data_IF_865699463968
#
_entry.id   IF_865699463968
#
_cell.length_a   1.000
_cell.length_b   1.000
_cell.length_c   1.000
_cell.angle_alpha   90.00
_cell.angle_beta   90.00
_cell.angle_gamma   90.00
#
_symmetry.space_group_name_H-M   'P 1'
#
loop_
_entity.id
_entity.type
_entity.pdbx_description
1 polymer ?
#
# COMPACT_ATOMS: atom_id res chain seq x y z
N UNK A 1 -10.78 8.44 22.49
CA UNK A 1 -9.58 7.05 21.68
C UNK A 1 -9.82 6.95 19.93
N UNK A 2 -9.33 7.30 19.54
CA UNK A 2 -8.50 6.97 17.77
C UNK A 2 -8.09 5.85 17.12
N UNK A 3 -8.55 5.45 16.51
CA UNK A 3 -7.96 4.13 15.04
C UNK A 3 -7.33 4.83 13.91
N UNK A 4 -6.20 4.39 13.61
CA UNK A 4 -6.14 4.71 12.65
C UNK A 4 -4.81 3.32 11.79
N UNK A 5 -5.47 3.19 10.81
CA UNK A 5 -5.44 2.21 9.79
C UNK A 5 -3.59 2.67 9.00
N UNK A 6 -2.65 2.47 9.91
CA UNK A 6 -1.85 3.09 8.33
C UNK A 6 -1.27 1.81 7.32
N UNK A 7 -1.62 2.55 6.52
CA UNK A 7 -1.16 1.44 5.07
C UNK A 7 -0.01 1.34 4.31
N UNK A 8 1.08 1.04 3.83
CA UNK A 8 2.21 0.85 3.18
C UNK A 8 1.77 -0.29 2.09
N UNK A 9 3.53 -0.46 1.27
CA UNK A 9 3.41 -1.61 0.51
C UNK A 9 3.27 -2.76 0.94
N UNK A 10 4.13 -2.89 2.45
CA UNK A 10 3.96 -4.60 2.71
C UNK A 10 2.74 -4.98 3.95
N UNK A 11 1.56 -3.57 4.22
CA UNK A 11 0.80 -3.87 4.71
C UNK A 11 0.04 -2.73 5.40
N UNK A 12 -1.32 -3.73 6.79
CA UNK A 12 -1.02 -2.37 7.34
C UNK A 12 -1.16 -2.37 8.83
N UNK A 13 -0.70 -1.50 9.52
CA UNK A 13 -0.43 -1.13 10.76
C UNK A 13 -1.12 -0.13 11.34
N UNK A 14 -2.04 -0.55 12.76
CA UNK A 14 -3.06 0.42 13.73
C UNK A 14 -2.01 1.14 14.47
N UNK A 15 -2.36 2.39 14.45
CA UNK A 15 -1.73 3.42 15.42
C UNK A 15 -2.97 4.07 16.37
N UNK A 16 -2.69 4.08 17.41
CA UNK A 16 -4.00 4.05 18.48
C UNK A 16 -3.68 5.35 19.49
N UNK A 17 -4.36 6.30 18.84
CA UNK A 17 -4.26 7.66 20.15
C UNK A 17 -5.35 7.66 21.01
N UNK A 18 -4.62 8.33 22.09
CA UNK A 18 -5.29 8.15 23.02
C UNK A 18 -5.41 9.97 23.81
N UNK A 19 -6.37 11.30 23.88
CA UNK A 19 -5.89 12.25 24.12
C UNK A 19 -5.55 12.02 25.81
N UNK A 20 -5.88 11.17 26.33
CA UNK A 20 -5.45 11.00 27.63
C UNK A 20 -4.10 10.70 27.91
N UNK A 21 -3.25 9.69 27.06
CA UNK A 21 -1.88 9.54 27.01
C UNK A 21 -0.79 10.06 25.46
N UNK A 22 -1.42 11.64 25.00
CA UNK A 22 -0.42 11.99 24.12
C UNK A 22 -0.90 13.81 24.40
N UNK A 23 0.20 14.04 24.38
CA UNK A 23 0.76 15.71 24.33
C UNK A 23 -0.34 16.59 23.21
N UNK A 24 -0.06 15.88 22.04
CA UNK A 24 -0.32 16.54 20.81
C UNK A 24 -1.48 16.59 20.56
N UNK A 25 -2.20 17.51 19.78
CA UNK A 25 -3.77 17.24 19.29
C UNK A 25 -3.33 16.25 17.98
N UNK A 26 -4.26 15.42 18.04
CA UNK A 26 -4.66 14.66 16.55
C UNK A 26 -5.13 15.79 15.87
N UNK A 27 -4.15 15.72 14.29
CA UNK A 27 -4.59 16.05 13.64
C UNK A 27 -6.15 15.47 12.58
N UNK A 28 -6.86 16.68 11.73
CA UNK A 28 -7.97 16.10 11.00
C UNK A 28 -7.97 15.47 10.12
N UNK A 29 -7.31 14.16 10.25
CA UNK A 29 -7.01 12.93 9.34
C UNK A 29 -8.94 12.64 8.36
N UNK A 30 -8.58 12.27 7.17
CA UNK A 30 -9.04 11.34 6.33
C UNK A 30 -8.63 10.72 5.47
N UNK A 31 -9.48 9.28 4.83
CA UNK A 31 -9.21 8.27 4.40
C UNK A 31 -8.05 8.82 3.25
N UNK A 32 -7.30 7.83 2.78
CA UNK A 32 -6.05 7.93 2.13
C UNK A 32 -5.43 9.27 2.36
N UNK A 33 -5.11 9.86 3.23
CA UNK A 33 -4.20 10.98 3.75
C UNK A 33 -2.67 10.38 3.55
N UNK A 34 -1.61 10.91 3.10
CA UNK A 34 -0.11 10.53 3.31
C UNK A 34 0.21 10.91 4.57
N UNK A 35 0.61 10.64 5.43
CA UNK A 35 1.06 11.06 7.43
C UNK A 35 2.32 10.24 7.46
N UNK A 36 3.17 11.05 8.06
CA UNK A 36 4.05 10.44 8.80
C UNK A 36 4.02 10.50 9.90
N UNK A 37 4.42 9.20 10.71
CA UNK A 37 4.04 8.68 11.95
C UNK A 37 5.20 8.33 12.62
N UNK A 38 5.68 8.89 13.94
CA UNK A 38 6.68 8.56 14.82
C UNK A 38 5.93 7.87 16.39
N UNK A 39 6.27 6.99 16.62
CA UNK A 39 5.88 6.63 17.89
C UNK A 39 6.61 5.41 18.43
N UNK A 40 5.95 4.78 19.66
CA UNK A 40 6.62 3.42 19.91
C UNK A 40 5.82 2.18 19.69
N UNK A 41 6.38 1.25 19.22
CA UNK A 41 5.24 -0.35 19.67
C UNK A 41 5.48 -0.91 20.55
N UNK A 42 3.68 -0.75 20.66
CA UNK A 42 3.21 -1.95 21.96
C UNK A 42 2.33 -2.68 21.41
N UNK A 43 2.56 -4.03 22.86
CA UNK A 43 1.47 -5.05 22.33
C UNK A 43 -0.05 -4.39 22.67
N UNK A 44 -0.79 -5.03 21.72
CA UNK A 44 -1.91 -4.61 21.61
C UNK A 44 -3.33 -5.63 23.02
N UNK A 45 -3.56 -5.03 23.89
CA UNK A 45 -4.53 -6.33 24.89
C UNK A 45 -4.98 -7.36 23.54
N UNK A 46 -4.73 -8.47 24.78
CA UNK A 46 -4.99 -10.04 24.62
C UNK A 46 -6.52 -10.16 23.88
N UNK A 47 -7.65 -9.27 24.31
CA UNK A 47 -9.04 -9.26 23.61
C UNK A 47 -8.80 -8.26 22.14
N UNK A 48 -7.98 -7.72 21.77
CA UNK A 48 -7.74 -6.55 20.58
C UNK A 48 -6.75 -7.13 19.28
N UNK A 49 -6.37 -8.17 19.63
CA UNK A 49 -5.75 -9.08 18.54
C UNK A 49 -6.05 -9.27 17.81
N UNK A 50 -5.85 -8.83 16.20
CA UNK A 50 -6.21 -9.19 15.06
C UNK A 50 -5.27 -10.55 14.49
N UNK A 51 -5.88 -11.43 14.19
CA UNK A 51 -5.64 -12.63 13.94
C UNK A 51 -5.03 -12.78 12.38
N UNK A 52 -6.10 -11.88 11.38
CA UNK A 52 -6.23 -11.44 9.74
C UNK A 52 -5.32 -11.04 9.60
N UNK A 53 -4.24 -9.95 10.47
CA UNK A 53 -3.34 -8.74 10.27
C UNK A 53 -1.77 -9.00 10.58
N UNK A 54 -1.33 -9.38 9.50
CA UNK A 54 0.10 -9.45 10.18
C UNK A 54 0.94 -8.76 11.12
N UNK A 55 0.50 -7.33 11.36
CA UNK A 55 0.62 -6.74 12.35
C UNK A 55 -0.43 -6.98 13.84
N UNK A 56 -1.48 -7.46 13.52
CA UNK A 56 -2.38 -7.38 14.62
C UNK A 56 -2.09 -8.04 15.69
N UNK A 57 -1.34 -8.38 16.32
CA UNK A 57 -0.33 -8.39 17.74
C UNK A 57 0.07 -7.31 18.16
N UNK A 58 0.45 -5.87 17.32
CA UNK A 58 1.35 -4.99 18.05
C UNK A 58 0.05 -3.67 17.75
N UNK A 59 0.45 -2.81 18.10
CA UNK A 59 -0.14 -1.12 17.31
C UNK A 59 1.02 -0.38 17.88
N UNK A 60 0.81 0.93 17.29
CA UNK A 60 2.06 2.11 17.43
C UNK A 60 1.21 3.09 18.17
N UNK A 61 1.52 3.20 19.95
CA UNK A 61 1.17 4.99 20.57
C UNK A 61 2.09 5.80 19.90
N UNK A 62 1.75 6.92 18.81
CA UNK A 62 2.08 8.15 17.88
C UNK A 62 3.03 9.53 19.09
N UNK A 63 3.95 9.51 18.93
CA UNK A 63 4.79 10.79 19.65
C UNK A 63 4.69 11.73 18.68
N UNK A 64 4.35 11.63 17.80
CA UNK A 64 4.63 12.93 16.46
C UNK A 64 3.60 12.02 15.41
N UNK A 65 2.71 13.06 14.81
CA UNK A 65 1.76 12.44 13.31
C UNK A 65 1.84 13.71 12.98
N UNK A 66 2.59 13.74 11.32
CA UNK A 66 2.62 14.71 10.71
C UNK A 66 1.98 15.07 9.12
N UNK A 67 0.93 15.77 8.92
CA UNK A 67 0.60 15.57 7.52
C UNK A 67 1.24 15.96 6.54
N UNK A 68 1.46 14.92 5.71
CA UNK A 68 2.55 15.05 4.35
C UNK A 68 1.88 15.58 3.31
N UNK A 69 0.45 15.20 3.10
CA UNK A 69 -0.40 15.33 2.01
C UNK A 69 -1.66 15.31 2.55
N UNK A 70 -2.60 16.58 1.94
CA UNK A 70 -4.39 15.91 2.13
C UNK A 70 -4.60 14.97 0.66
N UNK A 71 -6.27 14.46 1.02
CA UNK A 71 -6.42 13.75 0.14
C UNK A 71 -8.25 14.59 -0.04
N UNK A 72 -8.56 14.80 -1.44
CA UNK A 72 -10.00 14.58 -1.90
C UNK A 72 -10.66 13.81 -2.01
N UNK A 73 -12.20 13.65 -1.55
CA UNK A 73 -13.10 12.41 -1.80
C UNK A 73 -12.65 12.00 -2.96
N UNK A 74 -13.06 10.58 -2.22
CA UNK A 74 -12.44 9.65 -3.56
C UNK A 74 -13.47 9.35 -4.70
N UNK A 75 -13.04 8.66 -5.61
CA UNK A 75 -14.09 8.62 -6.94
C UNK A 75 -14.04 7.08 -6.58
N UNK A 76 -13.72 6.17 -5.64
CA UNK A 76 -14.42 5.16 -5.30
C UNK A 76 -13.11 4.77 -4.03
N UNK A 77 -14.04 3.47 -3.48
CA UNK A 77 -12.87 2.89 -1.75
C UNK A 77 -11.70 2.36 -2.04
N UNK A 78 -10.73 2.62 -1.59
CA UNK A 78 -9.63 1.65 -1.83
C UNK A 78 -9.22 0.71 -1.21
N UNK A 79 -9.83 0.80 0.21
CA UNK A 79 -9.83 -0.40 1.39
C UNK A 79 -10.52 -1.33 0.88
N UNK A 80 -11.78 -1.49 0.00
CA UNK A 80 -12.64 -2.32 0.14
C UNK A 80 -12.20 -2.76 -1.34
N UNK A 81 -12.54 -4.03 -2.22
CA UNK A 81 -12.87 -5.07 -2.82
C UNK A 81 -14.26 -5.02 -3.32
N UNK A 82 -14.65 -3.57 -3.49
CA UNK A 82 -15.99 -3.52 -3.42
C UNK A 82 -15.80 -3.37 -5.31
N UNK A 83 -17.15 -4.22 -6.00
CA UNK A 83 -17.66 -4.06 -7.43
C UNK A 83 -17.17 -2.60 -7.64
N UNK A 84 -16.22 -1.89 -8.70
CA UNK A 84 -16.27 -0.50 -9.47
C UNK A 84 -16.01 -0.73 -10.86
N UNK A 85 -16.91 0.05 -11.25
CA UNK A 85 -16.85 -0.04 -12.85
C UNK A 85 -15.48 -0.19 -13.22
N UNK A 86 -15.13 -0.61 -14.53
CA UNK A 86 -13.83 -1.10 -15.04
C UNK A 86 -13.15 0.30 -15.53
N UNK A 87 -14.32 1.18 -16.22
CA UNK A 87 -14.22 2.74 -16.91
C UNK A 87 -13.62 3.49 -15.75
N UNK A 88 -14.01 3.78 -14.59
CA UNK A 88 -13.78 4.48 -13.41
C UNK A 88 -12.12 3.72 -12.99
N UNK A 89 -11.91 2.34 -12.86
CA UNK A 89 -10.65 1.69 -12.11
C UNK A 89 -9.64 1.96 -13.47
N UNK A 90 -9.98 2.49 -14.39
CA UNK A 90 -8.73 2.79 -15.59
C UNK A 90 -8.84 4.41 -15.67
N UNK A 91 -9.57 5.00 -15.51
CA UNK A 91 -9.27 6.45 -15.42
C UNK A 91 -8.27 7.16 -14.17
N UNK A 92 -8.88 6.05 -12.68
CA UNK A 92 -8.07 6.78 -11.68
C UNK A 92 -7.28 5.03 -11.03
N UNK A 93 -6.46 5.29 -12.56
CA UNK A 93 -5.89 3.69 -11.81
C UNK A 93 -4.70 3.95 -11.15
N UNK A 94 -4.03 5.08 -11.17
CA UNK A 94 -3.63 5.33 -9.60
C UNK A 94 -3.83 5.17 -8.28
N UNK A 95 -4.98 5.25 -8.25
CA UNK A 95 -6.20 4.92 -6.88
C UNK A 95 -6.52 3.51 -6.98
N UNK A 96 -6.74 2.71 -8.12
CA UNK A 96 -7.03 1.30 -8.35
C UNK A 96 -5.43 0.58 -8.00
N UNK A 97 -4.44 1.02 -8.02
CA UNK A 97 -3.34 0.05 -7.97
C UNK A 97 -2.68 0.20 -6.71
N UNK A 98 -3.52 0.86 -5.89
CA UNK A 98 -3.55 0.47 -4.47
C UNK A 98 -4.45 0.00 -3.50
N UNK A 99 -4.98 -0.79 -3.89
CA UNK A 99 -5.91 -1.93 -3.91
C UNK A 99 -5.17 -3.33 -3.53
N UNK A 100 -5.65 -3.91 -2.69
CA UNK A 100 -4.85 -5.30 -2.33
C UNK A 100 -4.43 -6.33 -3.49
N UNK A 101 -5.20 -6.47 -4.42
CA UNK A 101 -5.95 -7.19 -5.69
C UNK A 101 -4.41 -6.96 -6.51
N UNK A 102 -4.85 -5.70 -6.83
CA UNK A 102 -3.25 -4.73 -7.81
C UNK A 102 -2.16 -4.91 -7.39
N UNK A 103 -2.27 -4.57 -6.40
CA UNK A 103 -0.43 -4.32 -5.65
C UNK A 103 0.43 -5.90 -5.68
N UNK A 104 -0.89 -6.96 -5.38
CA UNK A 104 -0.48 -8.16 -5.09
C UNK A 104 0.04 -8.38 -6.77
N UNK A 105 -0.87 -8.46 -7.78
CA UNK A 105 -0.60 -8.54 -9.47
C UNK A 105 0.52 -8.25 -9.77
N UNK A 106 0.64 -6.74 -9.50
CA UNK A 106 2.52 -6.26 -9.87
C UNK A 106 3.52 -6.50 -9.69
N UNK A 107 3.65 -7.09 -7.96
CA UNK A 107 4.37 -7.44 -7.34
C UNK A 107 4.59 -9.08 -8.04
N UNK A 108 3.74 -9.70 -7.99
CA UNK A 108 3.60 -11.32 -8.84
C UNK A 108 4.65 -10.82 -9.84
N UNK A 109 3.92 -9.91 -10.97
CA UNK A 109 4.69 -9.83 -11.90
C UNK A 109 6.28 -9.81 -12.04
N UNK A 110 6.40 -8.57 -11.11
CA UNK A 110 7.82 -8.38 -10.71
C UNK A 110 8.94 -9.89 -10.67
N UNK A 111 8.16 -10.09 -9.67
CA UNK A 111 9.03 -11.72 -8.74
C UNK A 111 8.94 -11.99 -10.51
N UNK A 112 7.89 -12.77 -11.13
CA UNK A 112 8.73 -13.57 -12.21
C UNK A 112 9.55 -13.22 -13.31
N UNK A 113 9.33 -12.07 -13.33
CA UNK A 113 10.03 -11.27 -14.23
C UNK A 113 11.56 -11.23 -13.99
N UNK A 114 11.67 -10.79 -12.62
CA UNK A 114 12.96 -10.93 -12.15
C UNK A 114 13.47 -12.51 -12.19
N UNK A 115 12.91 -13.68 -11.76
CA UNK A 115 13.45 -14.97 -11.26
C UNK A 115 13.69 -15.68 -13.02
N UNK A 116 12.79 -14.90 -14.12
CA UNK A 116 12.98 -15.26 -15.24
C UNK A 116 14.26 -14.86 -15.53
N UNK A 117 14.48 -13.30 -15.79
CA UNK A 117 15.70 -12.93 -16.46
C UNK A 117 17.14 -13.47 -15.49
N UNK A 118 17.06 -13.83 -14.23
CA UNK A 118 18.14 -14.43 -13.71
C UNK A 118 18.29 -15.92 -13.94
N UNK A 119 17.56 -16.43 -14.17
CA UNK A 119 17.80 -18.11 -14.77
C UNK A 119 18.23 -18.00 -16.26
N UNK A 120 18.01 -16.73 -16.88
CA UNK A 120 18.60 -17.14 -18.34
C UNK A 120 19.73 -16.61 -18.57
N UNK A 121 20.30 -15.52 -17.52
CA UNK A 121 21.66 -14.94 -16.64
C UNK A 121 22.82 -16.16 -16.48
N UNK A 122 22.05 -16.98 -15.80
CA UNK A 122 22.85 -18.45 -15.18
C UNK A 122 23.20 -19.31 -15.93
N UNK A 123 21.97 -19.38 -17.55
CA UNK A 123 22.19 -20.37 -18.41
C UNK A 123 23.11 -19.34 -19.32
N UNK A 124 23.56 -18.41 -19.52
CA UNK A 124 24.72 -17.92 -19.98
C UNK A 124 24.19 -17.01 -21.39
N UNK A 125 23.03 -16.64 -21.54
CA UNK A 125 21.97 -15.99 -22.11
C UNK A 125 22.48 -14.43 -22.22
N UNK A 126 22.33 -14.19 -23.08
CA UNK A 126 22.53 -12.07 -23.09
C UNK A 126 21.22 -11.19 -22.99
N UNK A 127 20.90 -10.52 -22.27
CA UNK A 127 19.72 -9.62 -22.23
C UNK A 127 20.03 -8.37 -23.35
N UNK A 128 19.64 -8.80 -24.81
CA UNK A 128 19.74 -7.89 -26.12
C UNK A 128 18.50 -7.02 -25.84
N UNK A 129 18.40 -5.94 -26.08
CA UNK A 129 17.52 -5.04 -26.39
C UNK A 129 17.25 -4.99 -28.18
N UNK A 130 16.08 -4.83 -28.67
CA UNK A 130 15.94 -5.30 -29.76
C UNK A 130 15.14 -3.44 -30.42
N UNK A 131 15.76 -2.94 -31.55
CA UNK A 131 14.62 -1.52 -31.71
C UNK A 131 13.36 -1.99 -32.13
N UNK A 132 12.24 -1.17 -30.93
CA UNK A 132 11.00 -0.76 -31.59
C UNK A 132 10.18 -0.39 -32.83
N UNK A 133 11.18 0.69 -33.01
CA UNK A 133 10.46 0.95 -34.65
C UNK A 133 11.13 0.63 -35.56
N UNK A 134 10.91 -0.88 -36.06
CA UNK A 134 10.77 -1.69 -37.52
C UNK A 134 10.06 -0.85 -38.30
N UNK A 135 10.33 -1.10 -39.80
CA UNK A 135 9.95 -0.79 -41.23
C UNK A 135 8.45 -2.09 -40.84
N UNK A 136 7.30 -1.95 -41.57
CA UNK A 136 6.45 -2.43 -41.09
C UNK A 136 6.10 -3.88 -42.17
N UNK A 137 6.29 -4.93 -41.76
CA UNK A 137 6.35 -5.82 -42.47
C UNK A 137 4.86 -6.74 -42.56
N UNK A 138 4.44 -6.98 -43.66
CA UNK A 138 2.97 -7.63 -43.62
C UNK A 138 3.59 -9.36 -42.76
N UNK A 139 2.44 -9.23 -41.90
CA UNK A 139 2.65 -11.09 -41.68
C UNK A 139 1.87 -11.87 -42.51
#
# INVERSE_FOLDING_TARGET
>A
MTFIDLRDRYGITQVTYDPSRHTFPLPDLKSEYVVKISGTVVARPDSMINKDMPTGEIEISPTAIEVLSDCKELPFPVDHEAPVGEDIRLEYRYLDLRRQTMKENIIARHKIFTETIKFFDEENFLHIETPAFVKNTPE
#
